data_IF_399910318994
#
_entry.id   IF_399910318994
#
_cell.length_a   1.000
_cell.length_b   1.000
_cell.length_c   1.000
_cell.angle_alpha   90.00
_cell.angle_beta   90.00
_cell.angle_gamma   90.00
#
_symmetry.space_group_name_H-M   'P 1'
#
loop_
_entity.id
_entity.type
_entity.pdbx_description
1 polymer ?
#
# COMPACT_ATOMS: atom_id res chain seq x y z
N UNK A 1 0.15 -14.30 29.41
CA UNK A 1 1.32 -14.37 28.14
C UNK A 1 0.58 -14.26 26.35
N UNK A 2 1.22 -13.11 26.18
CA UNK A 2 0.60 -12.68 24.64
C UNK A 2 1.46 -12.82 24.04
N UNK A 3 1.97 -14.25 23.52
CA UNK A 3 3.00 -14.80 22.63
C UNK A 3 2.37 -14.40 21.06
N UNK A 4 1.50 -13.83 20.92
CA UNK A 4 0.86 -14.12 19.04
C UNK A 4 0.79 -13.23 18.24
N UNK A 5 1.26 -11.86 18.73
CA UNK A 5 0.52 -10.23 18.23
C UNK A 5 1.95 -9.87 17.49
N UNK A 6 2.91 -10.46 17.26
CA UNK A 6 3.81 -9.31 16.71
C UNK A 6 4.25 -10.34 14.77
N UNK A 7 3.72 -11.53 14.90
CA UNK A 7 3.78 -12.13 13.35
C UNK A 7 2.83 -11.33 11.93
N UNK A 8 1.80 -10.92 12.70
CA UNK A 8 0.89 -10.25 11.67
C UNK A 8 1.48 -8.82 11.67
N UNK A 9 1.90 -8.38 10.95
CA UNK A 9 1.88 -6.46 11.04
C UNK A 9 0.96 -6.03 9.97
N UNK A 10 0.65 -4.82 10.15
CA UNK A 10 -0.01 -4.14 9.41
C UNK A 10 0.74 -3.46 8.51
N UNK A 11 0.05 -3.35 6.89
CA UNK A 11 1.02 -2.57 6.14
C UNK A 11 0.23 -2.08 5.40
N UNK A 12 0.86 -0.73 4.61
CA UNK A 12 0.26 0.26 3.79
C UNK A 12 0.65 0.15 2.56
N UNK A 13 -0.30 -0.72 1.80
CA UNK A 13 0.25 -0.34 0.31
C UNK A 13 -0.41 0.43 -0.57
N UNK A 14 1.10 1.50 -0.99
CA UNK A 14 0.67 2.98 -2.17
C UNK A 14 0.76 2.50 -3.58
N UNK A 15 -0.18 3.15 -4.36
CA UNK A 15 -0.01 3.14 -5.92
C UNK A 15 0.80 3.86 -6.19
N UNK A 16 1.55 2.96 -7.09
CA UNK A 16 3.20 3.42 -7.98
C UNK A 16 2.87 4.33 -8.99
N UNK A 17 1.82 4.42 -9.33
CA UNK A 17 1.31 5.24 -10.84
C UNK A 17 1.24 6.41 -10.17
N UNK A 18 0.55 6.56 -9.03
CA UNK A 18 -0.09 8.18 -8.49
C UNK A 18 1.00 8.85 -8.16
N UNK A 19 1.04 9.38 -9.41
CA UNK A 19 2.22 11.00 -9.25
C UNK A 19 1.28 11.82 -8.20
N UNK A 20 2.69 12.31 -7.49
CA UNK A 20 2.41 13.72 -6.81
C UNK A 20 2.30 14.73 -7.44
N UNK A 21 1.27 15.22 -8.46
CA UNK A 21 1.57 16.32 -9.48
C UNK A 21 1.16 17.41 -8.59
N UNK A 22 2.40 18.02 -8.18
CA UNK A 22 1.67 19.69 -7.42
C UNK A 22 0.65 20.52 -7.73
N UNK A 23 0.22 20.82 -6.58
CA UNK A 23 0.01 22.00 -5.89
C UNK A 23 -1.30 22.85 -7.21
N UNK A 24 -1.48 22.45 -8.15
CA UNK A 24 -2.61 23.12 -9.40
C UNK A 24 -3.39 21.75 -10.03
N UNK A 25 -4.64 22.20 -9.89
CA UNK A 25 -6.02 21.35 -10.37
C UNK A 25 -6.09 19.82 -9.64
N UNK A 26 -7.38 19.54 -8.90
CA UNK A 26 -7.85 18.74 -8.64
C UNK A 26 -7.20 17.04 -8.60
N UNK A 27 -6.02 16.53 -8.37
CA UNK A 27 -5.31 15.43 -8.04
C UNK A 27 -5.74 15.01 -6.74
N UNK A 28 -6.76 15.12 -6.21
CA UNK A 28 -7.23 14.18 -5.85
C UNK A 28 -6.43 13.19 -4.73
N UNK A 29 -5.62 13.07 -3.86
CA UNK A 29 -4.61 12.46 -3.01
C UNK A 29 -3.99 11.33 -3.83
N UNK A 30 -3.50 10.04 -3.20
CA UNK A 30 -2.78 8.85 -3.37
C UNK A 30 -3.62 7.63 -3.06
N UNK A 31 -3.53 6.68 -3.38
CA UNK A 31 -4.84 5.60 -3.19
C UNK A 31 -3.43 4.82 -2.35
N UNK A 32 -4.46 4.80 -1.43
CA UNK A 32 -3.67 3.65 -0.07
C UNK A 32 -4.59 2.40 0.03
N UNK A 33 -4.15 1.13 0.23
CA UNK A 33 -4.35 0.33 1.55
C UNK A 33 -4.08 -0.19 2.37
N UNK A 34 -4.64 -0.56 3.34
CA UNK A 34 -4.17 -1.12 4.75
C UNK A 34 -4.27 -2.41 4.96
N UNK A 35 -3.70 -3.31 4.95
CA UNK A 35 -3.89 -4.74 4.74
C UNK A 35 -2.60 -5.05 6.19
N UNK A 36 -3.12 -6.64 6.21
CA UNK A 36 -2.06 -7.04 6.91
C UNK A 36 -0.98 -8.22 6.16
N UNK A 37 0.44 -8.56 7.00
CA UNK A 37 0.91 -9.12 6.32
C UNK A 37 1.80 -10.18 7.29
N UNK A 38 2.24 -11.65 6.86
CA UNK A 38 2.99 -12.15 7.89
C UNK A 38 4.56 -11.90 7.44
N UNK A 39 4.97 -11.37 8.86
CA UNK A 39 6.64 -10.81 8.24
C UNK A 39 7.58 -12.14 8.33
N UNK A 40 6.88 -13.49 8.98
CA UNK A 40 7.99 -14.64 9.20
C UNK A 40 7.91 -15.49 7.73
N UNK A 41 6.21 -15.50 6.87
CA UNK A 41 6.17 -16.05 5.69
C UNK A 41 6.64 -15.32 4.16
N UNK A 42 6.89 -13.73 4.09
CA UNK A 42 6.59 -12.99 3.72
C UNK A 42 7.48 -11.88 3.86
N UNK A 43 8.77 -11.98 3.90
CA UNK A 43 9.59 -10.75 4.03
C UNK A 43 10.18 -10.17 3.53
N UNK A 44 9.73 -10.70 2.54
CA UNK A 44 9.85 -9.15 1.58
C UNK A 44 8.26 -8.47 1.27
N UNK A 45 8.84 -7.39 0.10
CA UNK A 45 8.15 -5.56 0.23
C UNK A 45 6.91 -6.89 -0.67
N UNK A 46 5.50 -6.33 -0.05
CA UNK A 46 4.70 -6.60 -0.86
C UNK A 46 3.77 -5.84 -1.74
N UNK A 47 3.97 -6.49 -3.42
CA UNK A 47 3.35 -5.97 -4.44
C UNK A 47 2.29 -6.56 -5.25
N UNK A 48 1.56 -5.99 -4.95
CA UNK A 48 -0.22 -6.02 -4.79
C UNK A 48 -0.66 -5.63 -6.16
N UNK A 49 -1.36 -5.83 -7.35
CA UNK A 49 -2.46 -4.93 -8.24
C UNK A 49 -3.39 -4.86 -7.31
N UNK A 50 -4.02 -3.93 -7.47
CA UNK A 50 -4.83 -3.15 -6.96
C UNK A 50 -5.49 -2.09 -8.10
N UNK A 51 -6.95 -2.23 -7.93
CA UNK A 51 -7.65 -0.82 -8.41
C UNK A 51 -7.66 0.21 -7.56
N UNK A 52 -6.92 1.44 -8.59
CA UNK A 52 -6.89 2.38 -8.18
C UNK A 52 -7.72 3.82 -8.42
N UNK A 53 -8.26 4.65 -7.48
CA UNK A 53 -9.54 4.91 -7.69
C UNK A 53 -9.30 6.92 -8.64
N UNK A 54 -7.70 6.93 -8.38
CA UNK A 54 -7.30 7.98 -9.10
C UNK A 54 -7.37 7.64 -10.46
N UNK A 55 -6.25 6.78 -10.94
CA UNK A 55 -5.71 6.52 -12.08
C UNK A 55 -6.99 5.56 -12.91
N UNK A 56 -8.12 5.33 -11.82
CA UNK A 56 -9.04 4.39 -13.02
C UNK A 56 -9.03 2.82 -13.01
N UNK A 57 -7.47 2.60 -13.27
CA UNK A 57 -7.19 1.23 -13.73
C UNK A 57 -6.72 0.49 -12.45
N UNK A 58 -6.34 -0.47 -12.36
CA UNK A 58 -5.67 -1.47 -12.10
C UNK A 58 -4.44 -1.35 -12.24
N UNK A 59 -3.48 -0.70 -10.82
CA UNK A 59 -2.40 -0.60 -10.92
C UNK A 59 -1.56 -1.14 -10.00
N UNK A 60 -0.08 -1.23 -10.06
CA UNK A 60 1.14 -1.98 -8.88
C UNK A 60 0.39 -0.72 -7.70
N UNK A 61 0.31 -1.53 -6.16
CA UNK A 61 0.93 -0.93 -4.70
C UNK A 61 1.41 -1.63 -4.46
N UNK A 62 2.58 -0.71 -3.96
CA UNK A 62 3.94 -1.53 -3.25
C UNK A 62 3.81 -1.18 -1.91
N UNK A 63 4.45 -1.41 -0.98
CA UNK A 63 4.36 -1.44 0.48
C UNK A 63 5.18 -0.38 1.14
N UNK A 64 4.73 0.42 1.56
CA UNK A 64 5.34 2.01 2.23
C UNK A 64 5.89 1.37 3.46
N UNK A 65 7.48 1.34 3.51
CA UNK A 65 8.03 1.35 4.62
C UNK A 65 7.85 2.84 5.45
N UNK A 66 7.41 2.36 6.87
CA UNK A 66 7.00 3.55 7.61
C UNK A 66 8.75 3.72 8.42
#
# INVERSE_FOLDING_TARGET
MAKGKDVRIRVILQCVSCVRKGANEESAGISRYSTQKNRHNTPRQLELRKFCRYCRKHTIHDEIKK
#
